data_IF_999698029353
#
_entry.id   IF_999698029353
#
_cell.length_a   1.000
_cell.length_b   1.000
_cell.length_c   1.000
_cell.angle_alpha   90.00
_cell.angle_beta   90.00
_cell.angle_gamma   90.00
#
_symmetry.space_group_name_H-M   'P 1'
#
loop_
_entity.id
_entity.type
_entity.pdbx_description
1 polymer ?
#
# COMPACT_ATOMS: atom_id res chain seq x y z
N UNK A 1 19.59 -30.82 -32.65
CA UNK A 1 18.49 -31.75 -33.70
C UNK A 1 17.13 -31.73 -33.30
N UNK A 2 16.48 -31.32 -34.07
CA UNK A 2 14.78 -31.04 -34.54
C UNK A 2 13.99 -32.31 -34.12
N UNK A 3 14.46 -33.50 -34.57
CA UNK A 3 13.71 -34.64 -34.37
C UNK A 3 14.05 -34.63 -32.78
N UNK A 4 15.21 -34.89 -32.46
CA UNK A 4 15.35 -35.38 -30.54
C UNK A 4 14.62 -34.24 -30.22
N UNK A 5 13.98 -32.89 -30.48
CA UNK A 5 13.48 -31.98 -29.93
C UNK A 5 11.99 -32.30 -29.66
N UNK A 6 11.48 -32.71 -30.82
CA UNK A 6 10.13 -33.50 -31.41
C UNK A 6 9.85 -34.89 -30.28
N UNK A 7 11.10 -35.51 -30.59
CA UNK A 7 10.63 -37.13 -29.22
C UNK A 7 10.75 -36.48 -27.95
N UNK A 8 11.31 -35.69 -27.55
CA UNK A 8 11.42 -35.11 -26.15
C UNK A 8 9.59 -34.66 -25.85
N UNK A 9 9.49 -34.02 -26.67
CA UNK A 9 8.26 -33.11 -26.89
C UNK A 9 7.11 -34.51 -27.00
N UNK A 10 6.91 -35.42 -27.41
CA UNK A 10 6.30 -36.33 -27.50
C UNK A 10 5.17 -36.08 -28.72
N UNK A 11 5.29 -35.54 -29.83
CA UNK A 11 4.83 -35.38 -30.71
C UNK A 11 5.22 -35.98 -32.05
N UNK A 12 6.49 -37.03 -31.87
CA UNK A 12 6.93 -37.60 -32.90
C UNK A 12 7.63 -39.42 -32.49
N UNK A 13 6.96 -40.39 -32.29
CA UNK A 13 7.53 -41.69 -32.07
C UNK A 13 8.89 -42.28 -33.57
N UNK A 14 9.62 -42.90 -32.86
CA UNK A 14 10.45 -43.74 -33.88
C UNK A 14 10.50 -45.03 -33.73
N UNK A 15 10.15 -46.11 -34.48
CA UNK A 15 10.74 -47.93 -35.23
C UNK A 15 12.05 -47.37 -35.41
N UNK A 16 12.51 -48.37 -35.43
CA UNK A 16 13.86 -49.06 -35.50
C UNK A 16 13.73 -50.57 -36.48
N UNK A 17 14.18 -49.87 -37.85
CA UNK A 17 13.97 -50.96 -38.91
C UNK A 17 15.32 -51.47 -39.24
N UNK A 18 16.38 -52.54 -39.01
CA UNK A 18 17.13 -52.78 -39.03
C UNK A 18 18.13 -51.52 -38.31
N UNK A 19 18.99 -50.83 -39.12
CA UNK A 19 19.92 -49.85 -38.53
C UNK A 19 19.37 -48.77 -38.82
N UNK A 20 18.16 -48.47 -39.24
CA UNK A 20 17.63 -47.13 -39.51
C UNK A 20 16.27 -47.09 -38.41
N UNK A 21 16.40 -45.19 -38.06
CA UNK A 21 15.19 -44.89 -37.48
C UNK A 21 14.41 -44.62 -38.13
N UNK A 22 12.97 -44.91 -38.31
CA UNK A 22 12.10 -44.21 -39.19
C UNK A 22 10.72 -43.03 -37.80
N UNK A 23 10.81 -42.03 -38.52
CA UNK A 23 10.38 -41.13 -37.74
C UNK A 23 8.77 -41.16 -37.82
N UNK A 24 7.64 -41.48 -36.70
CA UNK A 24 6.65 -41.03 -37.16
C UNK A 24 5.60 -40.25 -36.02
N UNK A 25 4.69 -39.34 -36.97
CA UNK A 25 3.60 -38.24 -36.11
C UNK A 25 2.65 -39.20 -34.71
N UNK A 26 3.14 -38.69 -33.87
CA UNK A 26 1.51 -39.15 -32.93
C UNK A 26 0.79 -38.37 -33.12
N UNK A 27 -0.52 -39.76 -33.13
CA UNK A 27 -2.25 -39.20 -33.34
C UNK A 27 -1.97 -38.06 -32.81
N UNK A 28 -3.04 -37.19 -33.78
CA UNK A 28 -3.64 -35.84 -33.25
C UNK A 28 -4.46 -35.72 -31.69
N UNK A 29 -5.12 -37.12 -31.57
CA UNK A 29 -5.88 -36.99 -30.12
C UNK A 29 -5.50 -37.74 -29.17
N UNK A 30 -4.16 -37.81 -29.44
CA UNK A 30 -2.71 -38.42 -28.43
C UNK A 30 -2.51 -36.65 -27.75
N UNK A 31 -1.94 -36.38 -28.87
CA UNK A 31 -1.62 -34.49 -28.70
C UNK A 31 -3.31 -33.88 -27.55
N UNK A 32 -4.46 -33.80 -28.28
CA UNK A 32 -5.40 -33.19 -27.85
C UNK A 32 -5.52 -33.96 -25.87
N UNK A 33 -5.42 -35.30 -25.83
CA UNK A 33 -5.20 -35.69 -24.72
C UNK A 33 -4.38 -34.86 -23.96
N UNK A 34 -2.46 -35.03 -24.25
CA UNK A 34 -2.24 -34.20 -23.56
C UNK A 34 -2.07 -33.10 -23.17
N UNK A 35 -2.63 -32.65 -24.03
CA UNK A 35 -3.27 -30.82 -23.69
C UNK A 35 -4.16 -30.45 -22.39
N UNK A 36 -5.45 -31.61 -22.63
CA UNK A 36 -6.50 -31.45 -21.79
C UNK A 36 -5.68 -32.32 -20.10
N UNK A 37 -4.68 -32.96 -20.19
CA UNK A 37 -4.07 -34.09 -19.01
C UNK A 37 -3.32 -32.11 -17.95
N UNK A 38 -2.64 -31.28 -19.20
CA UNK A 38 -1.87 -30.50 -18.66
C UNK A 38 -2.96 -29.28 -18.10
N UNK A 39 -3.98 -29.04 -18.90
CA UNK A 39 -4.98 -28.09 -18.45
C UNK A 39 -5.49 -28.24 -16.95
N UNK A 40 -5.78 -29.48 -16.81
CA UNK A 40 -6.28 -30.18 -15.62
C UNK A 40 -5.23 -30.33 -14.99
N UNK A 41 -3.96 -30.36 -14.71
CA UNK A 41 -3.30 -30.14 -13.83
C UNK A 41 -2.61 -28.81 -13.63
N UNK A 42 -3.43 -27.64 -14.84
CA UNK A 42 -3.05 -25.77 -13.83
C UNK A 42 -3.91 -26.11 -13.29
N UNK A 43 -5.59 -26.44 -13.70
CA UNK A 43 -6.76 -26.08 -12.78
C UNK A 43 -6.43 -26.65 -11.37
N UNK A 44 -5.69 -27.57 -11.32
CA UNK A 44 -5.97 -28.03 -10.09
C UNK A 44 -4.62 -27.11 -8.96
N UNK A 45 -3.80 -26.06 -9.55
CA UNK A 45 -2.90 -25.75 -8.84
C UNK A 45 -3.43 -24.09 -9.09
N UNK A 46 -4.04 -23.65 -9.93
CA UNK A 46 -4.65 -22.40 -10.25
C UNK A 46 -5.02 -21.83 -8.80
N UNK A 47 -6.12 -21.85 -7.93
CA UNK A 47 -6.47 -21.69 -6.77
C UNK A 47 -5.47 -21.03 -5.97
N UNK A 48 -4.23 -22.07 -5.78
CA UNK A 48 -3.17 -21.93 -5.20
C UNK A 48 -2.28 -21.09 -5.36
N UNK A 49 -2.05 -20.33 -6.86
CA UNK A 49 -1.24 -19.34 -7.22
C UNK A 49 -1.98 -18.12 -7.15
N UNK A 50 -3.73 -18.49 -7.47
CA UNK A 50 -4.52 -16.89 -7.00
C UNK A 50 -4.27 -16.53 -5.66
N UNK A 51 -4.42 -17.85 -4.80
CA UNK A 51 -4.05 -17.29 -3.32
C UNK A 51 -2.59 -16.70 -3.15
N UNK A 52 -1.95 -17.14 -3.59
CA UNK A 52 -0.70 -16.81 -3.30
C UNK A 52 -0.07 -15.13 -4.54
N UNK A 53 -0.36 -14.93 -5.75
CA UNK A 53 -1.02 -13.56 -5.88
C UNK A 53 -1.72 -12.61 -5.09
N UNK A 54 -2.66 -13.05 -4.42
CA UNK A 54 -3.35 -12.13 -3.63
C UNK A 54 -2.89 -11.43 -2.49
N UNK A 55 -2.15 -12.42 -2.11
CA UNK A 55 -0.53 -12.81 -0.57
C UNK A 55 -0.21 -11.68 -1.23
N UNK A 56 0.55 -11.79 -2.43
CA UNK A 56 1.67 -10.83 -3.03
C UNK A 56 1.25 -9.18 -3.05
N UNK A 57 -0.21 -8.64 -3.47
CA UNK A 57 -0.54 -7.73 -3.64
C UNK A 57 -0.66 -7.33 -1.99
N UNK A 58 -0.95 -7.56 -0.93
CA UNK A 58 -1.00 -7.37 0.33
C UNK A 58 -0.11 -7.27 0.96
N UNK A 59 1.51 -7.22 0.57
CA UNK A 59 2.65 -7.11 1.28
C UNK A 59 2.70 -5.45 1.32
N UNK A 60 3.35 -6.09 2.99
CA UNK A 60 3.35 -4.27 3.28
C UNK A 60 4.71 -3.64 2.25
N UNK A 61 4.28 -2.50 1.94
CA UNK A 61 5.55 -1.52 1.18
C UNK A 61 5.53 -0.54 2.41
N UNK A 62 6.88 -0.21 2.27
CA UNK A 62 7.65 0.83 3.28
C UNK A 62 8.87 1.48 2.09
N UNK A 63 8.42 3.02 2.36
CA UNK A 63 9.12 4.11 1.12
C UNK A 63 9.77 4.85 2.05
N UNK A 64 10.90 5.16 1.83
CA UNK A 64 11.58 6.57 2.85
C UNK A 64 11.71 7.56 1.74
N UNK A 65 11.58 8.63 2.20
CA UNK A 65 11.51 10.17 1.76
C UNK A 65 12.18 11.02 3.04
N UNK A 66 13.45 11.24 2.46
CA UNK A 66 14.43 12.12 3.10
C UNK A 66 14.34 13.78 2.62
N UNK A 67 14.75 14.92 3.33
CA UNK A 67 14.27 16.02 3.46
C UNK A 67 12.96 16.86 3.04
N UNK A 68 12.95 18.17 3.26
CA UNK A 68 11.62 19.13 3.20
C UNK A 68 10.61 18.33 1.55
N UNK A 69 11.02 18.57 0.65
CA UNK A 69 10.89 18.21 -0.51
C UNK A 69 10.24 16.76 -0.25
N UNK A 70 11.06 15.83 0.12
CA UNK A 70 10.63 14.39 0.30
C UNK A 70 9.64 13.82 1.15
N UNK A 71 9.08 14.89 2.04
CA UNK A 71 8.48 14.55 3.12
C UNK A 71 6.79 15.24 2.63
N UNK A 72 7.27 16.56 1.98
CA UNK A 72 6.09 17.38 1.26
C UNK A 72 5.45 16.09 0.16
N UNK A 73 6.68 15.27 -1.17
CA UNK A 73 6.06 14.41 -2.07
C UNK A 73 5.04 13.32 -1.05
N UNK A 74 5.90 12.58 -0.01
CA UNK A 74 5.28 11.72 0.71
C UNK A 74 4.15 12.14 0.94
N UNK A 75 3.66 13.33 1.95
CA UNK A 75 2.27 13.58 2.17
C UNK A 75 1.33 13.64 1.03
N UNK A 76 1.53 13.96 -0.28
CA UNK A 76 1.47 14.48 -1.43
C UNK A 76 0.50 13.21 -1.91
N UNK A 77 1.62 11.49 -1.90
CA UNK A 77 1.09 10.15 -2.23
C UNK A 77 0.47 9.91 -1.42
N UNK A 78 0.27 9.77 -0.01
CA UNK A 78 -0.63 9.92 1.27
C UNK A 78 -2.08 9.46 0.79
N UNK A 79 -2.50 10.83 0.40
CA UNK A 79 -4.07 11.38 -0.15
C UNK A 79 -4.16 11.33 -1.83
N UNK A 80 -3.27 10.72 -2.89
CA UNK A 80 -3.37 10.67 -4.09
C UNK A 80 -4.81 9.86 -4.57
N UNK A 81 -4.66 8.60 -3.90
CA UNK A 81 -6.11 8.00 -4.48
C UNK A 81 -7.18 8.07 -3.50
N UNK A 82 -7.01 8.92 -2.65
CA UNK A 82 -8.03 9.52 -1.55
C UNK A 82 -9.34 9.71 -2.23
N UNK A 83 -10.43 9.53 -2.26
CA UNK A 83 -11.87 9.72 -3.15
C UNK A 83 -12.71 10.65 -1.59
N UNK A 84 -13.52 11.49 -2.26
CA UNK A 84 -14.68 12.22 -1.73
C UNK A 84 -14.97 11.34 -0.36
N UNK A 85 -15.11 11.94 0.66
CA UNK A 85 -15.79 11.60 2.10
C UNK A 85 -14.34 10.44 2.53
N UNK A 86 -13.15 10.17 2.10
CA UNK A 86 -12.44 9.41 2.77
C UNK A 86 -11.72 9.75 3.73
N UNK A 87 -11.62 8.93 5.31
CA UNK A 87 -11.20 9.80 6.68
C UNK A 87 -9.97 10.14 6.34
N UNK A 88 -8.80 10.87 6.83
CA UNK A 88 -7.77 11.25 6.70
C UNK A 88 -7.71 11.41 8.78
N UNK A 89 -6.72 10.86 9.26
CA UNK A 89 -6.23 11.09 10.55
C UNK A 89 -5.03 11.33 10.86
N UNK A 90 -5.03 11.88 11.77
CA UNK A 90 -3.53 12.29 11.97
C UNK A 90 -3.52 12.57 13.47
N UNK A 91 -2.15 12.35 14.24
CA UNK A 91 -1.30 12.75 15.46
C UNK A 91 -0.40 14.25 15.37
N UNK A 92 -1.43 15.47 15.86
CA UNK A 92 -0.63 16.16 15.25
C UNK A 92 1.01 16.44 15.82
N UNK A 93 2.07 17.05 14.95
CA UNK A 93 3.17 16.99 15.55
C UNK A 93 3.59 18.02 16.46
N UNK A 94 4.93 17.99 17.31
CA UNK A 94 5.17 18.46 18.64
C UNK A 94 5.59 19.93 18.10
N UNK A 95 6.07 20.46 19.14
CA UNK A 95 6.54 22.04 18.72
C UNK A 95 7.70 21.93 18.01
N UNK A 96 8.80 20.56 18.07
CA UNK A 96 10.01 21.24 17.13
C UNK A 96 10.00 20.84 15.73
N UNK A 97 8.70 20.51 15.08
CA UNK A 97 8.41 20.66 13.44
C UNK A 97 8.05 22.08 12.87
N UNK A 98 7.45 23.01 13.78
CA UNK A 98 6.62 24.23 13.41
C UNK A 98 7.86 25.19 13.10
N UNK A 99 8.58 24.89 11.82
CA UNK A 99 9.43 26.00 11.28
C UNK A 99 8.18 26.74 10.13
N UNK A 100 8.20 28.11 9.63
CA UNK A 100 7.53 29.28 8.77
C UNK A 100 7.44 28.53 7.69
N UNK A 101 8.07 27.42 7.09
CA UNK A 101 7.65 26.72 6.04
C UNK A 101 7.09 25.86 5.69
N UNK A 102 6.99 24.75 7.12
CA UNK A 102 6.25 23.67 6.96
C UNK A 102 4.81 24.08 7.36
N UNK A 103 4.66 25.15 8.41
CA UNK A 103 3.13 25.54 8.11
C UNK A 103 2.91 26.59 6.89
N UNK A 104 3.89 27.03 6.15
CA UNK A 104 2.82 27.37 5.08
C UNK A 104 2.50 26.28 4.15
N UNK A 105 3.39 25.22 4.07
CA UNK A 105 3.04 23.70 3.48
C UNK A 105 1.58 23.23 4.09
N UNK A 106 1.44 23.04 5.32
CA UNK A 106 0.33 22.65 5.95
C UNK A 106 -0.57 23.41 5.47
N UNK A 107 -0.84 24.72 5.57
CA UNK A 107 -1.97 25.70 5.44
C UNK A 107 -2.39 25.34 3.51
N UNK A 108 -1.81 25.40 3.04
CA UNK A 108 -1.95 24.57 1.30
C UNK A 108 -2.36 22.92 1.62
N UNK A 109 -2.06 22.43 2.31
CA UNK A 109 -2.33 20.72 2.62
C UNK A 109 -3.37 20.56 3.05
N UNK A 110 -4.30 21.46 3.99
CA UNK A 110 -5.65 21.73 4.26
C UNK A 110 -6.41 22.38 3.14
N UNK A 111 -6.12 23.18 2.47
CA UNK A 111 -7.07 23.25 1.11
C UNK A 111 -6.61 22.10 0.29
N UNK A 112 -6.01 21.63 -0.08
CA UNK A 112 -5.64 20.15 -1.10
C UNK A 112 -6.63 19.23 -0.19
N UNK A 113 -6.61 19.10 1.03
CA UNK A 113 -7.23 17.91 1.62
C UNK A 113 -9.04 18.62 1.76
N UNK A 114 -9.12 19.69 1.51
CA UNK A 114 -10.84 20.25 1.56
C UNK A 114 -11.11 19.70 0.07
N UNK A 115 -10.15 20.16 -1.20
CA UNK A 115 -10.41 20.37 -1.89
C UNK A 115 -10.90 18.23 -2.83
N UNK A 116 -10.24 18.07 -1.79
CA UNK A 116 -10.72 16.23 -2.72
C UNK A 116 -12.20 15.71 -1.51
N UNK A 117 -12.38 16.73 -0.48
CA UNK A 117 -13.64 16.23 0.22
C UNK A 117 -13.17 15.49 0.88
N UNK A 118 -11.97 15.57 2.16
CA UNK A 118 -11.71 14.30 3.14
C UNK A 118 -11.98 14.82 4.21
N UNK A 119 -12.74 13.77 4.88
CA UNK A 119 -12.84 14.40 6.37
C UNK A 119 -11.83 14.28 7.05
N UNK A 120 -11.46 15.28 7.66
CA UNK A 120 -10.07 15.13 8.43
C UNK A 120 -10.04 15.12 10.17
N UNK A 121 -9.40 14.74 10.48
CA UNK A 121 -9.82 14.46 12.40
C UNK A 121 -8.31 14.33 12.42
N UNK A 122 -7.79 14.66 13.54
CA UNK A 122 -6.86 15.44 14.14
C UNK A 122 -6.96 15.27 15.96
N UNK A 123 -5.83 14.89 16.50
CA UNK A 123 -5.93 14.49 18.10
C UNK A 123 -4.53 15.36 18.40
N UNK A 124 -4.29 15.74 19.50
CA UNK A 124 -3.27 16.85 19.64
C UNK A 124 -3.26 16.96 20.95
N UNK A 125 -1.97 16.90 21.39
CA UNK A 125 -1.76 17.73 22.83
C UNK A 125 -2.92 18.88 23.19
N UNK A 126 -3.20 19.10 24.60
CA UNK A 126 -3.90 20.33 24.92
C UNK A 126 -2.87 21.37 25.13
N UNK A 127 -2.05 21.53 24.97
CA UNK A 127 -0.52 22.62 24.91
C UNK A 127 -0.43 22.79 23.76
N UNK A 128 -1.15 22.23 22.81
CA UNK A 128 -0.82 22.49 20.99
C UNK A 128 -2.15 23.14 20.37
N UNK A 129 -3.38 23.58 21.08
CA UNK A 129 -4.85 24.07 20.95
C UNK A 129 -4.53 25.12 20.00
N UNK A 130 -3.73 26.40 20.50
CA UNK A 130 -2.96 27.50 19.66
C UNK A 130 -2.83 27.11 18.06
N UNK A 131 -2.43 26.38 17.82
CA UNK A 131 -1.74 25.85 16.42
C UNK A 131 -3.09 25.40 15.64
N UNK A 132 -4.15 24.99 16.21
CA UNK A 132 -5.08 24.75 15.22
C UNK A 132 -6.66 25.21 15.08
N UNK A 133 -6.49 26.74 15.99
CA UNK A 133 -7.54 27.35 16.52
C UNK A 133 -8.29 27.88 15.19
N UNK A 134 -7.35 28.52 13.62
CA UNK A 134 -7.80 29.02 13.20
C UNK A 134 -7.77 27.78 11.89
N UNK A 135 -7.77 26.55 12.26
CA UNK A 135 -8.07 25.78 11.15
C UNK A 135 -9.22 24.86 10.99
N UNK A 136 -10.38 25.60 10.73
CA UNK A 136 -11.51 25.11 10.77
C UNK A 136 -11.95 23.73 9.91
N UNK A 137 -11.35 23.62 8.71
CA UNK A 137 -11.23 22.31 7.98
C UNK A 137 -11.30 21.35 8.25
N UNK A 138 -10.68 21.51 10.15
CA UNK A 138 -9.86 19.79 10.91
C UNK A 138 -10.97 19.92 11.97
N UNK A 139 -11.45 18.34 12.07
CA UNK A 139 -11.88 17.98 13.30
C UNK A 139 -11.13 17.75 14.37
N UNK A 140 -10.91 18.45 15.27
CA UNK A 140 -9.86 18.49 16.45
C UNK A 140 -9.99 18.06 17.69
N UNK A 141 -9.21 17.15 18.11
CA UNK A 141 -9.81 16.47 19.47
C UNK A 141 -8.46 16.63 20.23
N UNK A 142 -8.26 17.24 21.83
CA UNK A 142 -7.28 17.10 22.70
C UNK A 142 -7.36 16.15 23.52
N UNK A 143 -6.02 16.03 24.06
CA UNK A 143 -5.55 14.80 25.25
C UNK A 143 -4.56 15.53 26.07
N UNK A 144 -4.48 15.22 27.68
CA UNK A 144 -3.37 15.98 28.70
C UNK A 144 -2.04 14.61 28.20
N UNK A 145 -2.10 14.01 27.82
CA UNK A 145 -1.37 12.48 28.47
C UNK A 145 -0.38 12.71 26.51
N UNK A 146 0.74 11.73 26.73
CA UNK A 146 1.50 11.42 25.42
C UNK A 146 0.57 11.07 24.80
N UNK A 147 1.33 11.23 23.57
CA UNK A 147 0.33 10.61 22.49
C UNK A 147 1.18 10.15 21.40
N UNK A 148 1.53 9.34 20.50
CA UNK A 148 2.27 9.25 19.43
C UNK A 148 2.47 10.73 18.72
N UNK A 149 3.31 11.02 17.89
CA UNK A 149 3.38 12.27 17.09
C UNK A 149 3.75 12.38 15.60
N UNK A 150 3.80 12.92 14.55
CA UNK A 150 3.47 13.17 13.34
C UNK A 150 3.44 11.69 12.52
N UNK A 151 2.01 11.40 12.65
CA UNK A 151 2.12 10.27 12.19
C UNK A 151 0.27 10.53 11.60
N UNK A 152 0.28 10.31 10.36
CA UNK A 152 -0.90 10.45 9.21
C UNK A 152 -1.56 9.02 8.65
N UNK A 153 -2.77 8.88 8.40
CA UNK A 153 -3.36 7.94 8.03
C UNK A 153 -4.38 8.08 6.95
N UNK A 154 -4.65 7.57 6.04
CA UNK A 154 -5.58 7.71 4.55
C UNK A 154 -5.57 6.33 4.02
N UNK A 155 -6.57 5.91 4.27
CA UNK A 155 -6.84 4.47 3.29
C UNK A 155 -6.22 3.54 4.27
N UNK A 156 -5.27 3.16 2.98
CA UNK A 156 -4.64 1.48 3.59
C UNK A 156 -3.10 2.19 3.27
N UNK A 157 -2.75 3.86 3.79
CA UNK A 157 -1.70 4.34 3.51
C UNK A 157 -1.43 5.28 5.12
N UNK A 158 0.18 4.91 5.70
CA UNK A 158 0.34 5.67 6.88
C UNK A 158 1.72 6.13 6.92
N UNK A 159 1.85 7.26 7.16
CA UNK A 159 3.21 8.18 6.83
C UNK A 159 3.52 8.35 8.44
N UNK A 160 4.17 8.53 8.72
CA UNK A 160 5.57 8.69 9.93
C UNK A 160 6.70 9.39 9.55
N UNK A 161 6.18 10.44 10.07
CA UNK A 161 7.02 11.59 9.86
C UNK A 161 8.08 11.94 11.00
N UNK A 162 9.13 12.56 10.58
CA UNK A 162 10.22 13.07 11.44
C UNK A 162 10.86 14.64 11.34
N UNK A 163 10.74 15.64 11.99
CA UNK A 163 10.78 16.78 11.38
C UNK A 163 12.02 17.89 11.60
N UNK A 164 13.33 16.63 12.07
CA UNK A 164 14.78 17.68 12.45
C UNK A 164 14.97 18.08 11.58
N UNK A 165 16.50 18.48 11.83
CA UNK A 165 17.68 19.06 10.53
C UNK A 165 17.58 18.36 9.56
N UNK A 166 17.42 17.31 9.26
CA UNK A 166 17.16 16.70 7.87
C UNK A 166 15.62 16.01 8.06
N UNK A 167 14.32 16.50 7.60
CA UNK A 167 12.97 15.97 7.95
C UNK A 167 12.75 14.56 6.87
N UNK A 168 12.74 13.65 7.68
CA UNK A 168 12.80 12.14 7.22
C UNK A 168 11.24 11.76 7.40
N UNK A 169 10.62 11.06 6.52
CA UNK A 169 9.15 10.02 6.59
C UNK A 169 9.30 8.75 5.86
N UNK A 170 8.65 8.07 6.53
CA UNK A 170 8.68 6.08 6.07
C UNK A 170 6.67 6.35 5.71
N UNK A 171 6.66 5.76 4.18
CA UNK A 171 5.14 5.88 3.99
C UNK A 171 5.36 4.54 3.86
N UNK A 172 4.17 3.86 4.96
CA UNK A 172 3.85 2.18 4.50
C UNK A 172 2.79 2.02 4.24
N UNK A 173 2.64 1.55 3.08
CA UNK A 173 1.12 0.85 2.74
C UNK A 173 1.20 -0.48 2.87
N UNK A 174 0.07 -0.24 3.75
CA UNK A 174 -0.55 -2.18 4.62
C UNK A 174 -1.83 -1.73 4.94
N UNK A 175 -3.38 -2.46 4.73
CA UNK A 175 -4.19 -2.64 4.89
C UNK A 175 -3.99 -2.53 6.45
N UNK A 176 -3.66 -3.80 7.11
CA UNK A 176 -3.22 -4.29 8.47
C UNK A 176 -2.83 -3.20 9.34
N UNK A 177 -1.58 -2.69 8.85
CA UNK A 177 -1.19 -1.66 10.02
C UNK A 177 -1.66 -0.64 9.95
N UNK A 178 -2.76 -0.24 8.98
CA UNK A 178 -3.78 1.08 9.07
C UNK A 178 -4.87 0.73 9.35
N UNK A 179 -5.45 -0.29 9.31
CA UNK A 179 -6.35 -0.61 10.45
C UNK A 179 -6.23 -0.68 12.07
N UNK A 180 -5.06 -1.62 12.24
CA UNK A 180 -4.86 -1.56 13.60
C UNK A 180 -4.46 0.25 14.51
N UNK A 181 -4.25 0.96 13.41
CA UNK A 181 -3.49 2.44 13.50
C UNK A 181 -4.87 3.06 13.75
N UNK A 182 -5.82 3.15 13.12
CA UNK A 182 -6.84 3.73 12.98
C UNK A 182 -7.76 3.20 14.42
N UNK A 183 -7.82 1.94 14.32
CA UNK A 183 -8.52 1.54 15.39
C UNK A 183 -8.26 2.12 17.42
N UNK A 184 -6.46 2.20 17.35
CA UNK A 184 -5.88 2.86 18.39
C UNK A 184 -6.56 4.15 18.08
N UNK A 185 -6.53 5.27 16.58
CA UNK A 185 -7.00 6.74 16.38
C UNK A 185 -8.33 6.27 17.39
N UNK A 186 -9.21 5.87 16.95
CA UNK A 186 -10.63 6.31 17.27
C UNK A 186 -10.63 5.82 18.50
N UNK A 187 -9.98 5.02 19.08
CA UNK A 187 -10.45 4.44 21.02
C UNK A 187 -9.61 6.01 21.79
N UNK A 188 -8.56 6.49 21.29
CA UNK A 188 -8.47 8.11 21.67
C UNK A 188 -9.23 9.05 21.44
N UNK A 189 -9.90 8.85 20.28
CA UNK A 189 -10.83 10.22 19.83
C UNK A 189 -12.32 9.68 20.45
N UNK A 190 -12.74 8.78 21.16
CA UNK A 190 -13.40 8.42 22.21
C UNK A 190 -13.50 9.16 23.16
N UNK A 191 -12.37 9.54 23.54
CA UNK A 191 -12.23 9.87 25.40
C UNK A 191 -11.42 11.51 25.24
N UNK A 192 -10.95 11.61 24.05
CA UNK A 192 -10.48 13.05 23.73
C UNK A 192 -11.50 14.35 23.92
N UNK A 193 -11.13 15.20 24.84
CA UNK A 193 -12.04 16.46 24.76
C UNK A 193 -12.30 17.15 23.48
N UNK A 194 -13.38 17.69 22.92
CA UNK A 194 -13.40 18.48 22.05
C UNK A 194 -12.85 19.41 22.25
N UNK A 195 -12.38 20.21 21.11
CA UNK A 195 -11.50 21.77 20.86
C UNK A 195 -12.17 22.80 21.35
#
# INVERSE_FOLDING_TARGET
>A
NTLNSLTNKGYITHILKGKIKIYQAVSPQNLLKEFQDKEAQFERILPSLEQKHKFGEEKPQAEIFEGTKGVINLLNELIEDAKPKSRYYFFAMDESGLNKEIQKFFVKYDAKRKDKGLIVRGIARKGLKYLFSHRKVLQMRYVRHQIPSNISICNHKIALLSWGEKPTGILIKSKQICKSQIEFFESLWKTAAQG
#
